data_IF_966930602745
#
_entry.id   IF_966930602745
#
_cell.length_a   1.000
_cell.length_b   1.000
_cell.length_c   1.000
_cell.angle_alpha   90.00
_cell.angle_beta   90.00
_cell.angle_gamma   90.00
#
_symmetry.space_group_name_H-M   'P 1'
#
loop_
_entity.id
_entity.type
_entity.pdbx_description
1 polymer ?
#
# COMPACT_ATOMS: atom_id res chain seq x y z
N UNK A 1 19.39 -15.90 33.08
CA UNK A 1 17.59 -15.71 33.44
C UNK A 1 17.88 -14.36 33.09
N UNK A 2 17.27 -13.90 32.28
CA UNK A 2 16.57 -12.24 32.38
C UNK A 2 14.99 -12.26 32.22
N UNK A 3 14.47 -11.47 33.26
CA UNK A 3 13.39 -11.27 33.22
C UNK A 3 12.63 -10.88 31.77
N UNK A 4 11.79 -11.06 31.94
CA UNK A 4 10.87 -10.81 30.77
C UNK A 4 10.22 -8.90 31.07
N UNK A 5 10.37 -8.49 31.99
CA UNK A 5 9.59 -7.42 32.81
C UNK A 5 10.34 -5.90 31.89
N UNK A 6 11.19 -6.40 31.12
CA UNK A 6 12.30 -4.92 30.57
C UNK A 6 12.04 -4.86 29.10
N UNK A 7 11.23 -5.65 28.22
CA UNK A 7 11.00 -5.37 26.77
C UNK A 7 9.19 -4.83 26.97
N UNK A 8 8.52 -4.23 27.73
CA UNK A 8 7.48 -3.92 27.14
C UNK A 8 7.33 -2.79 26.59
N UNK A 9 6.94 -2.56 24.95
CA UNK A 9 7.14 -1.38 24.04
C UNK A 9 6.32 -0.08 24.65
N UNK A 10 7.26 0.72 24.97
CA UNK A 10 6.90 2.29 25.61
C UNK A 10 5.72 2.87 25.22
N UNK A 11 5.78 2.30 23.87
CA UNK A 11 4.45 3.07 23.34
C UNK A 11 2.66 1.91 23.06
N UNK A 12 3.04 0.88 23.84
CA UNK A 12 1.88 -0.37 23.69
C UNK A 12 0.87 0.23 24.93
N UNK A 13 1.59 1.36 25.61
CA UNK A 13 -0.02 2.20 26.53
C UNK A 13 -0.21 3.63 25.77
N UNK A 14 -1.75 3.17 25.87
CA UNK A 14 -2.60 4.17 25.98
C UNK A 14 -2.42 5.41 25.17
N UNK A 15 -2.51 5.69 23.76
CA UNK A 15 -2.32 7.27 23.32
C UNK A 15 -3.20 8.30 23.73
N UNK A 16 -3.91 8.08 25.09
CA UNK A 16 -5.22 8.77 25.40
C UNK A 16 -4.55 9.80 26.41
N UNK A 17 -3.34 9.63 27.03
CA UNK A 17 -2.46 10.81 27.76
C UNK A 17 -1.94 12.13 26.58
N UNK A 18 -2.44 11.97 25.36
CA UNK A 18 -1.77 13.44 24.77
C UNK A 18 -2.07 14.03 25.34
N UNK A 19 -1.80 15.10 26.67
CA UNK A 19 -1.88 16.21 26.84
C UNK A 19 -1.98 17.31 25.93
N UNK A 20 -3.20 17.90 25.33
CA UNK A 20 -3.35 18.75 24.35
C UNK A 20 -3.49 20.21 25.61
N UNK A 21 -2.01 20.72 25.53
CA UNK A 21 -2.27 21.99 26.37
C UNK A 21 -2.91 22.55 25.42
N UNK A 22 -4.17 23.02 26.16
CA UNK A 22 -5.33 24.35 25.49
C UNK A 22 -4.17 25.46 24.92
N UNK A 23 -3.67 25.38 23.39
CA UNK A 23 -3.16 26.38 23.12
C UNK A 23 -4.49 27.85 22.76
N UNK A 24 -4.23 28.30 24.35
CA UNK A 24 -5.38 29.74 24.75
C UNK A 24 -3.93 30.59 23.14
N UNK A 25 -5.03 30.81 22.37
CA UNK A 25 -4.84 31.95 21.64
C UNK A 25 -4.65 33.48 21.92
N UNK A 26 -4.06 34.20 22.52
CA UNK A 26 -3.31 35.11 23.56
C UNK A 26 -4.03 36.26 22.51
N UNK A 27 -4.92 36.66 21.89
CA UNK A 27 -5.74 37.71 21.51
C UNK A 27 -5.65 38.55 22.73
N UNK A 28 -4.44 39.68 22.79
CA UNK A 28 -4.35 40.63 23.77
C UNK A 28 -5.16 41.98 23.33
N UNK A 29 -6.53 41.54 24.10
CA UNK A 29 -7.36 42.91 24.53
C UNK A 29 -7.48 43.01 25.99
N UNK A 30 -6.84 44.29 26.63
CA UNK A 30 -6.71 43.98 27.97
C UNK A 30 -8.37 44.31 28.62
N UNK A 31 -7.80 44.43 30.28
CA UNK A 31 -8.88 44.79 31.15
C UNK A 31 -9.78 43.67 32.25
N UNK A 32 -9.01 43.33 33.30
CA UNK A 32 -9.73 43.18 34.67
C UNK A 32 -10.33 41.92 34.88
N UNK A 33 -9.69 40.79 35.76
CA UNK A 33 -10.15 40.52 37.19
C UNK A 33 -10.64 39.47 37.26
N UNK A 34 -10.18 38.46 38.89
CA UNK A 34 -11.30 37.39 39.29
C UNK A 34 -11.35 36.38 38.78
N UNK A 35 -11.17 35.41 39.43
CA UNK A 35 -11.13 34.18 40.41
C UNK A 35 -12.04 33.46 39.86
N UNK A 36 -12.35 32.43 39.60
CA UNK A 36 -12.45 30.81 40.03
C UNK A 36 -11.94 29.68 39.17
N UNK A 37 -11.41 28.44 40.17
CA UNK A 37 -10.81 27.26 39.61
C UNK A 37 -12.13 26.53 39.33
N UNK A 38 -12.64 25.22 38.74
CA UNK A 38 -12.42 23.85 39.49
C UNK A 38 -11.54 22.49 39.16
N UNK A 39 -11.06 21.86 39.25
CA UNK A 39 -10.56 20.37 39.77
C UNK A 39 -11.46 19.52 38.74
N UNK A 40 -10.87 18.66 38.05
CA UNK A 40 -10.64 17.76 37.16
C UNK A 40 -10.81 16.15 38.58
N UNK A 41 -11.44 15.46 38.34
CA UNK A 41 -11.54 14.05 39.16
C UNK A 41 -11.58 12.96 38.02
N UNK A 42 -10.66 11.91 38.06
CA UNK A 42 -10.38 10.79 36.71
C UNK A 42 -11.45 9.79 37.52
N UNK A 43 -11.47 8.98 36.73
CA UNK A 43 -12.46 7.71 36.74
C UNK A 43 -11.63 6.53 36.36
N UNK A 44 -11.35 5.10 35.86
CA UNK A 44 -11.08 4.46 35.00
C UNK A 44 -11.98 3.16 35.06
N UNK A 45 -12.35 2.73 33.97
CA UNK A 45 -13.61 1.92 33.51
C UNK A 45 -12.95 0.75 32.41
N UNK A 46 -12.20 -0.17 32.85
CA UNK A 46 -11.50 -1.63 32.03
C UNK A 46 -13.12 -1.94 31.61
N UNK A 47 -13.60 -2.20 30.49
CA UNK A 47 -14.62 -3.56 30.26
C UNK A 47 -14.69 -3.72 28.45
N UNK A 48 -13.85 -5.43 28.43
CA UNK A 48 -13.65 -5.29 26.75
C UNK A 48 -15.11 -5.50 25.95
N UNK A 49 -15.08 -4.76 24.71
CA UNK A 49 -15.64 -5.02 23.46
C UNK A 49 -15.07 -5.77 21.86
N UNK A 50 -15.66 -7.39 21.98
CA UNK A 50 -14.94 -7.36 21.02
C UNK A 50 -16.34 -7.52 20.26
N UNK A 51 -16.24 -7.34 18.70
CA UNK A 51 -17.02 -8.30 17.43
C UNK A 51 -18.09 -7.02 17.11
N UNK A 52 -18.31 -7.19 15.73
CA UNK A 52 -19.52 -6.77 14.72
C UNK A 52 -19.62 -5.23 14.65
N UNK A 53 -18.90 -4.91 13.77
CA UNK A 53 -19.63 -3.69 12.76
C UNK A 53 -20.00 -4.76 11.59
N UNK A 54 -20.91 -4.79 11.31
CA UNK A 54 -22.03 -5.54 10.18
C UNK A 54 -23.30 -4.37 10.54
N UNK A 55 -23.86 -3.82 9.17
CA UNK A 55 -24.92 -3.13 8.91
C UNK A 55 -24.54 -1.60 9.28
N UNK A 56 -24.79 -0.58 8.18
CA UNK A 56 -25.95 -0.54 7.20
C UNK A 56 -25.39 0.59 6.32
N UNK A 57 -25.32 0.18 4.82
CA UNK A 57 -25.30 1.34 4.06
C UNK A 57 -26.66 1.69 2.75
N UNK A 58 -27.64 1.49 3.41
CA UNK A 58 -28.68 1.20 2.57
C UNK A 58 -29.83 3.00 2.73
N UNK A 59 -29.56 3.13 1.69
CA UNK A 59 -30.68 4.54 1.23
C UNK A 59 -30.76 5.81 2.00
N UNK A 60 -30.19 6.73 1.64
CA UNK A 60 -30.22 8.07 1.89
C UNK A 60 -30.96 8.52 0.38
N UNK A 61 -31.59 8.34 -0.25
CA UNK A 61 -32.58 8.83 -1.15
C UNK A 61 -33.69 9.55 -0.83
N UNK A 62 -33.65 10.74 -0.14
CA UNK A 62 -34.80 11.74 -0.34
C UNK A 62 -33.25 12.94 0.86
N UNK A 63 -34.01 14.89 0.67
CA UNK A 63 -34.98 15.13 -0.14
C UNK A 63 -34.41 16.52 -0.70
N UNK A 64 -34.28 17.27 -2.16
CA UNK A 64 -35.40 17.72 -2.06
C UNK A 64 -34.97 19.04 -1.73
N UNK A 65 -34.31 20.01 -2.22
CA UNK A 65 -34.13 21.22 -1.93
C UNK A 65 -34.90 22.38 -2.42
N UNK A 66 -36.79 21.86 -2.02
CA UNK A 66 -37.65 23.06 -2.42
C UNK A 66 -36.53 23.98 -1.50
N UNK A 67 -35.97 25.37 -2.54
CA UNK A 67 -36.11 26.48 -2.36
C UNK A 67 -37.21 27.59 -2.71
N UNK A 68 -37.75 27.75 -1.68
CA UNK A 68 -38.89 28.50 -0.95
C UNK A 68 -38.16 30.18 -1.20
N UNK A 69 -38.06 30.38 -2.84
CA UNK A 69 -38.04 32.09 -2.55
C UNK A 69 -39.51 32.64 -2.22
N UNK A 70 -39.29 33.21 -0.80
CA UNK A 70 -40.20 33.90 -0.47
C UNK A 70 -40.00 35.35 -0.91
N UNK A 71 -41.30 36.06 -1.74
CA UNK A 71 -40.89 37.11 -2.48
C UNK A 71 -41.21 38.33 -1.37
N UNK A 72 -39.80 38.69 -1.30
CA UNK A 72 -40.11 40.66 -0.61
C UNK A 72 -40.77 41.07 -1.21
N UNK A 73 -41.70 41.50 -1.17
CA UNK A 73 -42.85 42.52 -1.84
C UNK A 73 -44.04 42.67 -1.22
N UNK A 74 -44.29 43.51 -0.88
CA UNK A 74 -45.67 44.40 -0.80
C UNK A 74 -45.74 44.65 1.10
N UNK A 75 -46.08 45.89 1.14
CA UNK A 75 -46.49 46.52 2.38
C UNK A 75 -45.84 47.16 3.89
N UNK A 76 -45.31 48.37 3.91
CA UNK A 76 -44.62 49.25 4.65
C UNK A 76 -46.14 49.73 5.10
N UNK A 77 -46.85 48.77 6.03
CA UNK A 77 -48.65 49.72 6.53
C UNK A 77 -48.25 49.32 8.16
N UNK A 78 -47.47 50.42 8.74
CA UNK A 78 -48.54 50.88 9.67
C UNK A 78 -49.11 49.97 10.83
N UNK A 79 -48.51 48.86 11.29
CA UNK A 79 -49.22 47.97 12.48
C UNK A 79 -48.37 48.01 14.02
N UNK A 80 -48.52 49.23 14.66
CA UNK A 80 -47.70 49.62 16.42
C UNK A 80 -48.05 48.40 17.00
N UNK A 81 -48.32 47.12 16.82
CA UNK A 81 -49.05 46.55 17.94
C UNK A 81 -48.35 45.09 17.65
N UNK A 82 -48.14 44.58 16.93
CA UNK A 82 -47.81 43.22 16.42
C UNK A 82 -46.06 42.62 16.16
N UNK A 83 -45.29 43.61 16.55
CA UNK A 83 -43.94 43.59 16.19
C UNK A 83 -43.43 42.57 17.54
N UNK A 84 -43.92 43.01 18.28
CA UNK A 84 -43.24 42.10 19.43
C UNK A 84 -43.74 40.76 20.09
N UNK A 85 -44.63 40.14 19.23
CA UNK A 85 -44.47 39.21 18.86
C UNK A 85 -43.64 38.01 18.01
N UNK A 86 -43.87 38.91 16.77
CA UNK A 86 -42.74 38.61 15.80
C UNK A 86 -41.50 38.52 16.19
N UNK A 87 -40.68 39.57 16.92
CA UNK A 87 -39.32 39.89 16.96
C UNK A 87 -39.40 38.81 18.36
N UNK A 88 -40.52 38.56 19.38
CA UNK A 88 -39.56 37.10 20.20
C UNK A 88 -39.32 35.50 19.46
N UNK A 89 -40.44 35.83 18.02
CA UNK A 89 -40.05 34.48 17.52
C UNK A 89 -38.88 34.64 16.47
N UNK A 90 -38.32 35.93 16.07
CA UNK A 90 -37.08 35.77 15.63
C UNK A 90 -35.78 36.17 16.63
N UNK A 91 -35.88 36.50 18.16
CA UNK A 91 -34.96 35.87 18.66
C UNK A 91 -34.55 34.62 19.45
N UNK A 92 -36.02 33.51 18.95
CA UNK A 92 -35.80 32.22 19.53
C UNK A 92 -35.03 31.70 18.29
N UNK A 93 -35.70 31.90 17.01
CA UNK A 93 -35.12 31.43 15.95
C UNK A 93 -33.39 31.94 16.20
N UNK A 94 -32.94 32.84 16.14
CA UNK A 94 -31.31 33.49 16.31
C UNK A 94 -30.71 32.67 17.75
N UNK A 95 -31.41 32.05 18.75
CA UNK A 95 -30.88 31.60 19.75
C UNK A 95 -30.83 29.56 19.04
N UNK A 96 -31.73 29.61 18.38
CA UNK A 96 -31.81 28.04 17.99
C UNK A 96 -30.70 28.26 17.04
N UNK A 97 -30.67 29.04 15.81
CA UNK A 97 -29.41 29.47 15.02
C UNK A 97 -27.95 28.91 15.88
N UNK A 98 -27.75 29.52 16.91
CA UNK A 98 -26.93 29.63 17.35
C UNK A 98 -26.20 28.15 18.08
N UNK A 99 -27.49 27.89 18.45
CA UNK A 99 -27.02 26.19 19.27
C UNK A 99 -26.62 25.17 18.33
N UNK A 100 -27.42 25.49 17.32
CA UNK A 100 -27.13 24.54 15.78
C UNK A 100 -25.22 24.92 15.35
N UNK A 101 -25.37 26.28 15.14
CA UNK A 101 -23.75 26.67 14.80
C UNK A 101 -22.90 25.92 15.56
N UNK A 102 -23.52 25.58 16.69
CA UNK A 102 -22.48 25.42 18.31
C UNK A 102 -22.12 23.93 18.44
N UNK A 103 -23.31 23.69 17.73
CA UNK A 103 -23.47 21.89 17.94
C UNK A 103 -22.35 21.45 16.96
N UNK A 104 -22.61 21.75 15.11
CA UNK A 104 -21.94 21.78 14.73
C UNK A 104 -19.86 22.02 14.03
N UNK A 105 -19.76 23.07 14.99
CA UNK A 105 -18.65 23.69 15.56
C UNK A 105 -17.87 22.47 16.13
N UNK A 106 -18.67 22.12 17.33
CA UNK A 106 -18.46 20.84 18.19
C UNK A 106 -17.47 19.76 17.87
N UNK A 107 -18.60 19.24 16.46
CA UNK A 107 -18.62 18.10 15.68
C UNK A 107 -17.48 18.36 14.29
N UNK A 108 -17.68 19.64 13.92
CA UNK A 108 -16.08 20.03 12.90
C UNK A 108 -14.35 19.54 13.92
N UNK A 109 -14.90 20.32 15.45
CA UNK A 109 -13.18 19.98 15.85
C UNK A 109 -13.49 18.28 16.34
N UNK A 110 -14.15 17.72 16.36
CA UNK A 110 -14.15 15.81 16.79
C UNK A 110 -14.07 14.98 15.43
N UNK A 111 -14.50 15.87 14.15
CA UNK A 111 -13.85 15.21 12.72
C UNK A 111 -12.24 15.66 12.79
N UNK A 112 -12.05 17.15 12.95
CA UNK A 112 -10.38 17.46 12.49
C UNK A 112 -9.46 16.52 13.60
N UNK A 113 -9.71 16.15 14.67
CA UNK A 113 -8.81 15.74 15.80
C UNK A 113 -9.09 13.94 15.33
N UNK A 114 -10.04 13.46 14.57
CA UNK A 114 -10.33 11.87 14.41
C UNK A 114 -9.28 12.31 12.80
N UNK A 115 -9.33 12.86 11.94
CA UNK A 115 -8.60 13.21 11.22
C UNK A 115 -6.72 13.54 11.17
N UNK A 116 -6.71 13.99 11.80
CA UNK A 116 -5.38 14.16 12.97
C UNK A 116 -4.42 12.79 13.36
N UNK A 117 -5.69 11.86 13.90
CA UNK A 117 -5.10 11.00 14.44
C UNK A 117 -5.09 9.77 13.35
N UNK A 118 -5.93 9.41 12.19
CA UNK A 118 -5.67 8.85 10.89
C UNK A 118 -4.42 9.01 10.44
N UNK A 119 -4.30 10.30 10.22
CA UNK A 119 -2.86 10.84 9.69
C UNK A 119 -1.68 10.28 10.14
N UNK A 120 -2.01 10.69 11.53
CA UNK A 120 -0.49 10.02 12.32
C UNK A 120 -0.59 8.05 12.19
N UNK A 121 -1.39 7.44 12.49
CA UNK A 121 -1.51 6.39 11.64
C UNK A 121 -1.21 5.84 10.97
N UNK A 122 -1.73 6.65 9.10
CA UNK A 122 -1.35 6.72 8.25
C UNK A 122 0.36 6.74 8.32
N UNK A 123 1.23 7.62 8.75
CA UNK A 123 2.34 7.30 8.62
C UNK A 123 3.29 6.82 9.29
N UNK A 124 2.51 6.36 10.50
CA UNK A 124 3.23 5.47 11.25
C UNK A 124 3.18 4.27 10.32
N UNK A 125 2.28 3.46 9.77
CA UNK A 125 2.16 2.64 9.15
C UNK A 125 3.21 2.45 8.24
N UNK A 126 3.34 3.33 7.18
CA UNK A 126 4.11 4.01 5.94
C UNK A 126 5.77 4.06 6.47
N UNK A 127 6.06 4.09 7.56
CA UNK A 127 7.31 3.90 8.11
C UNK A 127 7.38 2.51 8.61
N UNK A 128 6.27 2.30 9.15
CA UNK A 128 6.73 0.65 9.39
C UNK A 128 6.78 -0.44 7.90
N UNK A 129 6.17 0.16 6.96
CA UNK A 129 6.35 -0.55 5.70
C UNK A 129 7.54 -0.50 4.87
N UNK A 130 8.41 0.72 4.91
CA UNK A 130 9.49 0.86 4.33
C UNK A 130 10.36 0.35 5.19
N UNK A 131 10.30 0.30 6.51
CA UNK A 131 11.48 0.04 7.59
C UNK A 131 11.24 -2.00 6.96
N UNK A 132 10.23 -2.49 7.09
CA UNK A 132 10.06 -3.92 6.01
C UNK A 132 10.52 -4.07 4.68
N UNK A 133 10.30 -3.01 4.04
CA UNK A 133 10.88 -3.27 2.88
C UNK A 133 12.79 -3.54 2.30
N UNK A 134 12.94 -2.11 3.75
CA UNK A 134 14.49 -2.14 3.52
C UNK A 134 15.18 -3.63 4.06
N UNK A 135 14.67 -4.28 4.89
CA UNK A 135 14.93 -5.20 5.49
C UNK A 135 14.88 -6.55 4.65
N UNK A 136 13.49 -6.46 3.73
CA UNK A 136 13.13 -7.56 2.79
C UNK A 136 14.45 -7.25 1.59
N UNK A 137 14.63 -5.84 1.29
CA UNK A 137 16.12 -6.01 0.10
C UNK A 137 17.38 -6.62 0.60
N UNK A 138 18.19 -6.41 2.27
CA UNK A 138 19.01 -6.73 2.81
C UNK A 138 18.77 -8.16 3.15
N UNK A 139 17.43 -8.62 3.21
CA UNK A 139 17.60 -10.44 3.04
C UNK A 139 17.61 -10.73 1.37
N UNK A 140 17.26 -10.14 0.10
CA UNK A 140 17.59 -10.49 -0.81
C UNK A 140 18.99 -9.87 -1.47
N UNK A 141 20.21 -9.67 -0.58
CA UNK A 141 20.84 -9.36 -1.07
C UNK A 141 22.11 -10.66 -0.54
N UNK A 142 21.56 -10.71 1.26
CA UNK A 142 22.07 -11.45 1.50
C UNK A 142 22.15 -13.51 0.60
N UNK A 143 20.64 -13.55 0.23
CA UNK A 143 20.51 -14.65 -0.49
C UNK A 143 21.31 -14.21 -1.72
N UNK A 144 21.55 -13.97 -2.55
CA UNK A 144 21.98 -13.23 -3.51
C UNK A 144 23.65 -14.09 -3.35
N UNK A 145 24.32 -13.57 -2.20
CA UNK A 145 25.64 -13.54 -1.90
C UNK A 145 25.63 -14.90 -1.27
N UNK A 146 24.83 -15.79 -1.22
CA UNK A 146 24.48 -17.05 -0.58
C UNK A 146 24.79 -18.11 -2.10
N UNK A 147 23.72 -17.73 -2.82
CA UNK A 147 23.53 -18.62 -3.92
C UNK A 147 24.99 -18.46 -4.94
N UNK A 148 25.52 -17.46 -5.24
CA UNK A 148 26.85 -16.70 -5.68
C UNK A 148 27.74 -17.71 -4.61
N UNK A 149 27.98 -18.01 -3.49
CA UNK A 149 28.84 -18.85 -2.54
C UNK A 149 28.28 -20.40 -2.91
N UNK A 150 27.28 -20.67 -3.46
CA UNK A 150 26.54 -22.27 -3.87
C UNK A 150 27.21 -22.65 -4.85
N UNK A 151 26.61 -21.31 -6.03
CA UNK A 151 27.60 -22.23 -7.30
C UNK A 151 28.92 -22.27 -7.22
N UNK A 152 29.51 -21.46 -6.69
CA UNK A 152 31.25 -21.62 -6.62
C UNK A 152 31.85 -23.25 -5.58
N UNK A 153 30.84 -23.29 -4.27
CA UNK A 153 30.90 -24.85 -4.15
C UNK A 153 30.76 -25.94 -5.08
N UNK A 154 29.83 -25.72 -6.10
CA UNK A 154 29.43 -26.65 -6.58
C UNK A 154 30.57 -26.83 -7.99
N UNK A 155 30.54 -25.52 -8.48
CA UNK A 155 31.81 -25.76 -9.44
C UNK A 155 33.03 -26.28 -9.25
N UNK A 156 33.26 -26.04 -7.64
CA UNK A 156 34.56 -26.87 -6.53
C UNK A 156 34.78 -28.39 -7.25
N UNK A 157 33.01 -28.38 -6.68
CA UNK A 157 32.97 -30.45 -6.10
C UNK A 157 33.13 -30.71 -7.64
N UNK A 158 32.45 -30.40 -8.62
CA UNK A 158 32.55 -30.45 -9.88
C UNK A 158 34.06 -30.98 -10.83
N UNK A 159 34.95 -29.96 -10.31
CA UNK A 159 36.54 -30.28 -10.56
C UNK A 159 36.93 -31.24 -9.49
N UNK A 160 36.44 -31.59 -8.59
CA UNK A 160 37.11 -32.28 -7.71
C UNK A 160 36.94 -33.77 -8.13
N UNK A 161 35.44 -33.97 -8.65
CA UNK A 161 34.90 -34.98 -9.14
C UNK A 161 35.34 -35.80 -10.54
N UNK A 162 35.75 -34.42 -11.29
CA UNK A 162 36.50 -34.33 -12.66
C UNK A 162 37.72 -35.07 -12.38
N UNK A 163 38.97 -34.29 -11.38
CA UNK A 163 39.36 -35.12 -11.36
C UNK A 163 39.90 -36.33 -10.44
N UNK A 164 38.84 -36.83 -9.77
CA UNK A 164 39.14 -38.21 -8.87
C UNK A 164 38.70 -38.97 -10.08
N UNK A 165 37.68 -38.94 -10.99
CA UNK A 165 37.37 -39.89 -12.45
C UNK A 165 38.22 -39.93 -12.87
N UNK A 166 39.08 -39.12 -13.77
CA UNK A 166 40.41 -39.14 -14.33
C UNK A 166 41.43 -40.00 -13.62
N UNK A 167 41.99 -39.42 -12.27
CA UNK A 167 42.90 -40.03 -11.58
C UNK A 167 42.35 -42.29 -11.35
N UNK A 168 41.04 -42.30 -11.60
CA UNK A 168 40.59 -43.68 -11.11
C UNK A 168 40.60 -43.78 -12.90
N UNK A 169 40.63 -43.24 -13.79
CA UNK A 169 41.10 -44.17 -15.78
C UNK A 169 42.36 -44.22 -15.45
N UNK A 170 43.47 -43.59 -14.74
CA UNK A 170 45.11 -43.60 -15.02
C UNK A 170 45.20 -45.33 -13.83
N UNK A 171 44.67 -45.05 -12.66
CA UNK A 171 44.69 -46.37 -12.01
C UNK A 171 44.46 -48.23 -12.70
N UNK A 172 43.39 -47.99 -13.56
CA UNK A 172 42.94 -49.08 -13.92
C UNK A 172 43.45 -49.41 -15.40
N UNK A 173 44.43 -48.67 -16.06
CA UNK A 173 45.32 -49.15 -16.89
C UNK A 173 46.49 -49.68 -16.66
N UNK A 174 47.14 -50.27 -15.82
CA UNK A 174 48.42 -51.12 -15.49
C UNK A 174 47.58 -52.57 -15.59
N UNK A 175 47.50 -53.21 -16.68
CA UNK A 175 47.52 -54.63 -16.70
C UNK A 175 48.64 -55.19 -15.68
N UNK A 176 47.86 -55.66 -14.22
CA UNK A 176 48.59 -56.65 -13.41
C UNK A 176 48.74 -58.04 -13.60
N UNK A 177 49.63 -58.12 -14.69
CA UNK A 177 50.75 -59.10 -15.31
C UNK A 177 51.12 -59.56 -14.30
N UNK A 178 51.64 -60.06 -13.22
CA UNK A 178 51.99 -60.99 -12.74
C UNK A 178 53.64 -60.61 -12.42
N UNK A 179 53.55 -60.60 -11.62
CA UNK A 179 55.12 -61.12 -10.30
C UNK A 179 55.15 -60.94 -9.22
N UNK A 180 54.40 -61.29 -7.65
CA UNK A 180 55.16 -62.43 -7.63
C UNK A 180 56.61 -62.58 -7.00
N UNK A 181 56.44 -62.59 -5.59
CA UNK A 181 57.57 -62.36 -4.45
C UNK A 181 58.44 -61.67 -4.41
N UNK A 182 58.42 -60.71 -3.39
CA UNK A 182 59.57 -60.25 -2.52
C UNK A 182 59.27 -59.58 -1.69
N UNK A 183 58.69 -60.46 -0.17
CA UNK A 183 58.92 -60.48 1.13
C UNK A 183 60.21 -59.58 1.76
N UNK A 184 60.44 -58.40 1.59
CA UNK A 184 61.36 -57.90 2.35
C UNK A 184 60.94 -56.77 3.19
N UNK A 185 60.43 -57.18 4.48
CA UNK A 185 60.55 -56.32 5.86
C UNK A 185 61.52 -55.81 6.18
N UNK A 186 61.41 -54.35 5.99
CA UNK A 186 62.45 -53.48 6.69
C UNK A 186 62.15 -52.28 7.11
N UNK A 187 62.43 -51.84 8.39
CA UNK A 187 61.56 -51.15 9.64
C UNK A 187 61.47 -49.47 9.51
N UNK A 188 60.66 -49.62 10.08
CA UNK A 188 60.30 -48.37 11.18
C UNK A 188 61.16 -47.68 11.34
N UNK A 189 61.11 -45.89 10.94
CA UNK A 189 62.42 -44.86 10.85
C UNK A 189 61.47 -43.73 11.35
N UNK A 190 61.88 -42.83 12.40
CA UNK A 190 61.06 -42.01 13.09
C UNK A 190 60.76 -41.28 11.91
N UNK A 191 59.04 -40.17 12.12
CA UNK A 191 58.46 -39.31 11.47
C UNK A 191 59.05 -37.91 12.10
N UNK A 192 59.95 -37.21 10.95
CA UNK A 192 59.73 -35.58 11.56
C UNK A 192 58.99 -35.05 11.26
N UNK A 193 58.41 -34.47 12.50
CA UNK A 193 57.30 -34.03 12.25
C UNK A 193 57.32 -32.48 11.35
N UNK A 194 56.13 -32.40 10.18
CA UNK A 194 55.99 -31.27 9.21
C UNK A 194 54.96 -30.23 10.36
N UNK A 195 55.09 -28.98 10.57
CA UNK A 195 54.71 -27.91 11.24
C UNK A 195 52.84 -28.12 10.50
N UNK A 196 52.30 -27.81 11.65
CA UNK A 196 51.01 -27.82 11.20
C UNK A 196 50.36 -26.05 10.40
N UNK A 197 50.39 -26.62 9.37
CA UNK A 197 50.06 -25.07 8.92
C UNK A 197 48.38 -24.62 9.12
N UNK A 198 48.70 -23.67 9.92
CA UNK A 198 47.53 -23.03 10.63
C UNK A 198 46.39 -23.01 9.73
N UNK A 199 45.21 -23.87 9.38
CA UNK A 199 44.02 -23.49 8.69
C UNK A 199 43.27 -21.85 8.81
N UNK A 200 43.88 -21.18 7.97
CA UNK A 200 43.62 -19.57 8.21
C UNK A 200 41.93 -20.04 7.50
N UNK A 201 41.41 -19.41 8.63
CA UNK A 201 39.92 -19.42 8.20
C UNK A 201 39.72 -18.19 7.22
N UNK A 202 38.53 -18.37 6.16
CA UNK A 202 38.61 -17.50 5.18
C UNK A 202 37.58 -16.27 5.92
N UNK A 203 36.58 -16.32 7.04
CA UNK A 203 35.59 -15.27 7.88
C UNK A 203 36.21 -14.55 8.68
N UNK A 204 36.99 -14.18 8.60
CA UNK A 204 37.54 -13.21 9.72
C UNK A 204 37.69 -11.43 9.26
N UNK A 205 36.30 -11.38 9.39
CA UNK A 205 36.28 -9.60 9.58
C UNK A 205 37.26 -8.44 9.15
N UNK A 206 36.73 -8.00 8.53
CA UNK A 206 37.79 -6.64 7.51
C UNK A 206 37.19 -4.99 7.86
N UNK A 207 37.47 -5.32 9.23
CA UNK A 207 36.72 -4.07 10.37
C UNK A 207 37.78 -3.96 11.04
N UNK A 208 38.99 -3.39 11.13
CA UNK A 208 39.93 -2.74 12.07
C UNK A 208 41.15 -2.10 11.10
N UNK A 209 41.25 -1.26 10.70
CA UNK A 209 42.48 -0.29 10.37
C UNK A 209 41.76 1.28 9.97
N UNK A 210 42.82 2.05 10.64
CA UNK A 210 42.69 3.40 10.63
C UNK A 210 41.82 4.32 11.85
N UNK A 211 42.64 4.05 12.81
CA UNK A 211 42.74 4.96 14.21
C UNK A 211 44.52 5.52 14.23
N UNK A 212 44.29 7.01 13.76
CA UNK A 212 45.74 7.69 14.14
C UNK A 212 45.39 8.77 13.00
N UNK A 213 44.91 10.10 14.03
CA UNK A 213 45.21 10.93 14.98
C UNK A 213 44.88 12.54 15.03
N UNK A 214 44.40 13.25 15.26
CA UNK A 214 44.59 14.55 15.45
C UNK A 214 43.63 14.72 16.59
N UNK A 215 43.86 15.53 17.63
CA UNK A 215 42.98 16.05 18.30
C UNK A 215 42.53 17.66 18.39
N UNK A 216 41.63 17.74 18.66
CA UNK A 216 40.54 19.32 19.16
C UNK A 216 39.06 19.39 18.69
N UNK A 217 38.48 19.36 20.04
CA UNK A 217 37.79 20.18 21.25
C UNK A 217 36.70 20.25 20.48
N UNK A 218 35.92 20.71 21.85
CA UNK A 218 34.47 21.40 21.40
C UNK A 218 33.19 20.81 20.80
N UNK A 219 32.52 19.92 21.27
CA UNK A 219 31.14 19.86 21.73
C UNK A 219 30.35 18.68 22.27
N UNK A 220 29.87 19.00 23.60
CA UNK A 220 29.59 18.30 24.24
C UNK A 220 27.86 17.95 23.38
N UNK A 221 27.62 16.98 23.63
CA UNK A 221 25.46 16.48 23.77
C UNK A 221 25.51 15.51 22.97
N UNK A 222 24.62 14.37 23.83
CA UNK A 222 24.25 13.04 23.14
C UNK A 222 24.68 11.94 22.69
N UNK A 223 25.63 11.14 22.54
CA UNK A 223 25.61 9.98 22.25
C UNK A 223 24.70 8.96 23.04
N UNK A 224 23.78 9.01 22.96
CA UNK A 224 23.35 6.95 23.08
C UNK A 224 22.75 6.17 22.49
N UNK A 225 23.22 5.38 22.57
CA UNK A 225 22.32 3.81 21.59
C UNK A 225 22.87 3.77 20.36
N UNK A 226 24.40 3.07 20.39
CA UNK A 226 24.86 1.94 19.41
C UNK A 226 25.78 1.24 20.14
N UNK A 227 25.04 0.05 20.69
CA UNK A 227 25.54 -1.29 20.80
C UNK A 227 24.80 -2.27 21.63
N UNK A 228 23.38 -3.20 20.84
CA UNK A 228 23.17 -4.55 20.99
C UNK A 228 23.05 -5.05 20.10
N UNK A 229 23.76 -5.89 19.82
CA UNK A 229 23.71 -6.91 18.35
C UNK A 229 24.26 -7.59 19.27
N UNK A 230 23.63 -8.88 19.88
CA UNK A 230 23.64 -9.79 20.02
C UNK A 230 22.07 -10.46 20.80
N UNK A 231 21.63 -11.77 20.12
CA UNK A 231 20.79 -12.59 20.08
C UNK A 231 19.39 -12.27 19.47
N UNK A 232 18.87 -12.52 18.48
CA UNK A 232 17.69 -12.77 18.38
C UNK A 232 17.11 -14.14 18.78
N UNK A 233 15.73 -13.81 19.20
CA UNK A 233 15.51 -15.51 19.59
C UNK A 233 14.63 -15.74 18.39
N UNK A 234 15.05 -17.09 18.32
CA UNK A 234 14.58 -18.35 17.54
C UNK A 234 13.15 -18.01 17.47
N UNK A 235 12.73 -17.39 16.80
CA UNK A 235 11.48 -17.11 15.92
C UNK A 235 10.95 -18.26 15.72
N UNK A 236 9.76 -19.37 16.01
CA UNK A 236 9.30 -21.04 15.88
C UNK A 236 8.61 -20.69 14.74
N UNK A 237 9.24 -21.15 13.58
CA UNK A 237 8.67 -20.20 11.96
C UNK A 237 7.78 -21.20 11.84
N UNK A 238 7.35 -21.94 12.72
CA UNK A 238 5.97 -22.90 12.51
C UNK A 238 4.85 -22.26 13.10
N UNK A 239 4.80 -20.76 13.69
CA UNK A 239 3.24 -19.97 14.26
C UNK A 239 3.36 -19.29 12.95
N UNK A 240 4.23 -18.86 11.54
CA UNK A 240 3.89 -17.53 10.77
C UNK A 240 3.60 -18.81 9.53
N UNK A 241 3.71 -20.45 9.71
CA UNK A 241 3.27 -20.72 8.98
C UNK A 241 1.97 -20.76 8.75
N UNK A 242 1.00 -20.88 9.79
CA UNK A 242 0.13 -20.97 9.67
C UNK A 242 -0.84 -19.96 9.93
N UNK A 243 -0.16 -18.71 10.15
CA UNK A 243 -0.85 -17.24 9.99
C UNK A 243 -1.25 -16.90 8.33
N UNK A 244 0.03 -17.46 7.31
CA UNK A 244 -0.07 -17.13 6.33
C UNK A 244 -1.01 -18.47 5.62
N UNK A 245 -1.28 -19.61 6.21
CA UNK A 245 -1.99 -20.33 5.69
C UNK A 245 -4.03 -19.92 6.09
N UNK A 246 -4.07 -19.52 7.01
CA UNK A 246 -5.02 -18.98 7.41
C UNK A 246 -5.31 -17.70 7.00
N UNK A 247 -4.89 -16.71 6.61
CA UNK A 247 -4.65 -15.89 5.61
C UNK A 247 -5.28 -16.21 4.37
N UNK A 248 -4.03 -17.09 3.70
CA UNK A 248 -5.20 -17.68 2.35
C UNK A 248 -6.45 -18.44 2.39
N UNK A 249 -7.00 -18.99 3.31
CA UNK A 249 -7.99 -19.56 3.60
C UNK A 249 -8.49 -18.62 3.62
N UNK A 250 -8.68 -17.63 4.14
CA UNK A 250 -9.70 -16.48 4.32
C UNK A 250 -9.81 -15.59 3.41
N UNK A 251 -8.86 -15.50 2.23
CA UNK A 251 -9.14 -15.25 0.79
C UNK A 251 -10.13 -16.04 0.17
N UNK A 252 -9.78 -17.20 0.19
CA UNK A 252 -10.82 -18.15 -0.52
C UNK A 252 -11.98 -18.55 -0.64
N UNK A 253 -11.85 -18.47 1.04
CA UNK A 253 -13.70 -18.13 1.65
C UNK A 253 -14.18 -17.02 0.99
N UNK A 254 -13.37 -15.93 0.94
CA UNK A 254 -14.02 -14.25 0.56
C UNK A 254 -14.10 -14.64 -1.29
N UNK A 255 -13.23 -15.29 -1.77
CA UNK A 255 -13.72 -15.48 -3.08
C UNK A 255 -15.09 -16.84 -3.40
N UNK A 256 -14.72 -17.18 -2.72
CA UNK A 256 -16.26 -18.55 -2.57
C UNK A 256 -17.61 -17.78 -2.41
N UNK A 257 -17.37 -16.55 -1.58
CA UNK A 257 -18.78 -16.23 -1.05
C UNK A 257 -18.45 -15.28 -2.07
N UNK A 258 -18.26 -14.68 -3.09
CA UNK A 258 -18.16 -13.34 -3.78
C UNK A 258 -18.64 -13.88 -4.99
N UNK A 259 -18.54 -15.65 -5.63
CA UNK A 259 -18.31 -15.84 -6.84
C UNK A 259 -19.74 -16.68 -6.93
N UNK A 260 -21.03 -16.36 -6.65
CA UNK A 260 -21.94 -17.35 -6.85
C UNK A 260 -22.28 -16.97 -8.52
N UNK A 261 -22.20 -17.64 -9.31
CA UNK A 261 -22.56 -17.15 -10.23
C UNK A 261 -24.29 -16.72 -10.46
N UNK A 262 -24.33 -15.56 -10.13
CA UNK A 262 -25.36 -15.11 -11.13
C UNK A 262 -25.70 -15.32 -12.36
N UNK A 263 -25.81 -17.04 -13.08
CA UNK A 263 -26.27 -17.18 -14.03
C UNK A 263 -27.70 -16.38 -14.32
N UNK A 264 -27.77 -14.96 -14.32
CA UNK A 264 -29.28 -14.52 -14.82
C UNK A 264 -29.80 -14.68 -15.98
N UNK A 265 -30.38 -15.51 -15.94
CA UNK A 265 -31.41 -15.85 -17.07
C UNK A 265 -32.22 -14.96 -17.50
N UNK A 266 -32.15 -14.54 -18.64
CA UNK A 266 -32.46 -13.16 -19.17
C UNK A 266 -32.49 -13.69 -20.70
N UNK A 267 -33.21 -14.30 -21.22
CA UNK A 267 -34.10 -13.91 -22.57
C UNK A 267 -33.25 -14.61 -23.45
N UNK A 268 -33.76 -15.30 -23.77
CA UNK A 268 -34.24 -16.27 -25.26
C UNK A 268 -34.34 -14.49 -26.38
N UNK A 269 -33.10 -14.48 -27.05
CA UNK A 269 -33.62 -14.34 -28.93
C UNK A 269 -32.20 -14.58 -29.57
N UNK A 270 -31.81 -15.37 -30.32
CA UNK A 270 -31.51 -15.94 -31.70
C UNK A 270 -30.49 -15.27 -31.53
N UNK A 271 -29.32 -16.11 -31.53
CA UNK A 271 -27.84 -16.05 -31.92
C UNK A 271 -27.44 -17.18 -32.82
N UNK A 272 -28.05 -17.14 -34.14
CA UNK A 272 -27.58 -18.54 -35.19
C UNK A 272 -25.91 -18.63 -35.23
N UNK A 273 -25.66 -20.09 -34.54
CA UNK A 273 -24.20 -20.10 -35.05
C UNK A 273 -24.00 -20.67 -36.42
N UNK A 274 -22.77 -20.01 -36.83
CA UNK A 274 -22.76 -20.59 -38.04
C UNK A 274 -21.38 -21.96 -38.04
N UNK A 275 -21.72 -22.92 -38.18
CA UNK A 275 -20.41 -23.94 -38.62
C UNK A 275 -19.67 -24.12 -39.47
N UNK A 276 -18.60 -24.62 -39.02
CA UNK A 276 -17.61 -24.51 -39.47
C UNK A 276 -17.42 -25.28 -41.19
N UNK A 277 -16.82 -24.54 -42.09
CA UNK A 277 -17.47 -25.00 -43.67
C UNK A 277 -16.59 -26.60 -43.83
N UNK A 278 -17.55 -26.96 -44.58
CA UNK A 278 -17.11 -28.83 -44.92
C UNK A 278 -17.49 -28.73 -46.42
N UNK A 279 -16.75 -29.16 -47.28
CA UNK A 279 -16.93 -29.34 -48.45
C UNK A 279 -17.68 -30.55 -49.03
N UNK A 280 -18.87 -30.59 -49.89
CA UNK A 280 -19.03 -31.58 -50.42
C UNK A 280 -20.44 -31.04 -51.03
N UNK A 281 -20.26 -31.48 -52.30
CA UNK A 281 -21.15 -31.05 -53.40
C UNK A 281 -22.50 -32.33 -53.14
N UNK A 282 -23.58 -31.74 -53.66
CA UNK A 282 -24.37 -32.61 -55.10
C UNK A 282 -25.97 -32.12 -54.55
N UNK A 283 -26.48 -31.36 -55.82
CA UNK A 283 -27.43 -31.47 -56.33
C UNK A 283 -28.75 -31.95 -56.22
N UNK A 284 -29.65 -31.77 -56.67
CA UNK A 284 -31.27 -30.62 -55.82
C UNK A 284 -32.69 -31.51 -56.21
N UNK A 285 -33.45 -30.03 -55.92
CA UNK A 285 -34.77 -30.33 -56.71
C UNK A 285 -35.66 -30.98 -55.29
N UNK A 286 -36.83 -29.86 -55.05
CA UNK A 286 -37.74 -29.40 -54.30
C UNK A 286 -38.53 -28.72 -54.00
N UNK A 287 -39.35 -27.71 -55.21
CA UNK A 287 -39.66 -26.37 -55.34
C UNK A 287 -41.17 -26.20 -54.62
N UNK A 288 -41.14 -25.26 -53.66
CA UNK A 288 -42.65 -24.66 -52.86
C UNK A 288 -42.31 -23.83 -52.66
N UNK A 289 -43.48 -22.33 -52.93
CA UNK A 289 -43.29 -21.48 -53.65
C UNK A 289 -43.16 -20.46 -51.72
N UNK A 290 -43.22 -19.29 -52.14
CA UNK A 290 -42.79 -18.02 -50.70
C UNK A 290 -44.16 -17.54 -50.33
N UNK A 291 -44.71 -17.64 -49.53
CA UNK A 291 -45.84 -16.73 -48.52
C UNK A 291 -45.27 -15.50 -49.10
N UNK A 292 -45.91 -14.35 -49.22
CA UNK A 292 -46.04 -13.14 -49.00
C UNK A 292 -44.94 -12.08 -48.65
N UNK A 293 -44.74 -11.80 -49.95
CA UNK A 293 -43.79 -10.00 -49.82
C UNK A 293 -44.62 -8.79 -49.19
N UNK A 294 -45.34 -8.73 -48.31
CA UNK A 294 -45.13 -7.78 -47.80
C UNK A 294 -45.15 -7.51 -45.87
N UNK A 295 -43.96 -8.16 -45.42
CA UNK A 295 -43.87 -7.97 -44.00
C UNK A 295 -42.33 -7.44 -44.09
N UNK A 296 -41.92 -7.09 -45.08
CA UNK A 296 -40.11 -6.58 -45.20
C UNK A 296 -39.87 -5.65 -44.71
N UNK A 297 -40.75 -4.67 -44.73
CA UNK A 297 -40.31 -3.26 -44.46
C UNK A 297 -40.87 -2.90 -42.97
N UNK A 298 -41.31 -3.70 -42.48
CA UNK A 298 -41.52 -3.34 -41.20
C UNK A 298 -40.29 -3.64 -40.35
N UNK A 299 -39.71 -4.86 -41.08
CA UNK A 299 -38.34 -5.11 -40.32
C UNK A 299 -37.27 -4.79 -40.55
N UNK A 300 -37.34 -4.01 -41.94
CA UNK A 300 -36.12 -3.26 -42.21
C UNK A 300 -36.05 -2.21 -41.57
N UNK A 301 -37.09 -0.96 -40.37
CA UNK A 301 -36.82 -0.18 -39.73
C UNK A 301 -36.33 -0.44 -38.56
N UNK A 302 -37.11 -2.00 -38.36
CA UNK A 302 -36.39 -1.97 -36.62
C UNK A 302 -34.68 -2.26 -37.01
N UNK A 303 -34.31 -2.84 -37.87
CA UNK A 303 -32.89 -3.47 -38.16
C UNK A 303 -31.81 -2.47 -38.03
N UNK A 304 -32.39 -1.02 -38.67
CA UNK A 304 -31.73 0.26 -38.87
C UNK A 304 -31.50 0.84 -37.21
N UNK A 305 -32.42 0.77 -36.57
CA UNK A 305 -33.18 1.85 -35.80
C UNK A 305 -31.90 0.61 -34.17
N UNK A 306 -31.64 -0.89 -34.25
CA UNK A 306 -30.77 -1.52 -33.62
C UNK A 306 -29.52 -1.03 -33.53
N UNK A 307 -28.90 -1.37 -35.57
CA UNK A 307 -28.04 -0.93 -35.82
C UNK A 307 -27.03 0.68 -35.08
N UNK A 308 -28.24 1.45 -35.57
CA UNK A 308 -27.51 2.53 -35.36
C UNK A 308 -27.44 2.84 -33.48
N UNK A 309 -28.21 1.92 -32.99
CA UNK A 309 -27.81 2.07 -31.02
C UNK A 309 -26.45 1.14 -31.08
N UNK A 310 -26.36 0.21 -31.62
CA UNK A 310 -25.39 -0.53 -31.28
C UNK A 310 -23.77 0.32 -31.66
N UNK A 311 -23.98 0.91 -33.11
CA UNK A 311 -23.01 1.89 -33.45
C UNK A 311 -22.66 3.34 -32.25
N UNK A 312 -23.64 3.99 -32.12
CA UNK A 312 -23.62 4.79 -30.43
C UNK A 312 -22.93 4.31 -29.43
N UNK A 313 -23.52 2.68 -29.01
CA UNK A 313 -22.82 2.40 -28.14
C UNK A 313 -21.62 1.65 -28.16
N UNK A 314 -21.13 1.45 -28.86
CA UNK A 314 -19.64 0.83 -29.72
C UNK A 314 -18.70 2.77 -29.66
N UNK A 315 -19.20 3.96 -30.25
CA UNK A 315 -18.89 5.23 -30.19
C UNK A 315 -18.47 5.70 -29.07
N UNK A 316 -19.21 5.46 -27.99
CA UNK A 316 -19.59 6.17 -26.27
C UNK A 316 -18.29 4.81 -25.65
N UNK A 317 -18.53 3.64 -25.95
CA UNK A 317 -16.68 2.83 -25.29
C UNK A 317 -15.95 3.30 -26.18
N UNK A 318 -15.78 3.77 -27.52
CA UNK A 318 -14.20 3.99 -28.65
C UNK A 318 -13.73 5.52 -27.04
N UNK A 319 -14.66 6.58 -27.01
CA UNK A 319 -14.42 7.59 -26.61
C UNK A 319 -14.07 7.21 -25.26
N UNK A 320 -14.95 6.50 -24.44
CA UNK A 320 -14.26 6.08 -22.71
C UNK A 320 -12.89 5.20 -22.80
N UNK A 321 -12.90 4.25 -23.62
CA UNK A 321 -11.20 4.01 -23.91
C UNK A 321 -9.98 4.93 -24.35
N UNK A 322 -10.27 5.62 -25.15
CA UNK A 322 -9.76 6.74 -25.73
C UNK A 322 -9.28 7.74 -23.98
N UNK A 323 -10.48 8.28 -23.38
CA UNK A 323 -10.00 9.43 -22.27
C UNK A 323 -9.34 8.29 -21.25
N UNK A 324 -9.79 6.87 -21.27
CA UNK A 324 -8.99 6.42 -20.13
C UNK A 324 -7.24 5.75 -20.46
N UNK A 325 -7.31 5.76 -22.00
CA UNK A 325 -5.61 5.60 -22.57
C UNK A 325 -5.00 6.62 -22.26
N UNK A 326 -5.81 8.27 -22.02
CA UNK A 326 -4.97 9.45 -22.45
C UNK A 326 -4.29 9.45 -20.30
N UNK A 327 -5.85 9.16 -19.16
CA UNK A 327 -5.23 9.12 -17.92
C UNK A 327 -4.36 8.57 -17.97
N UNK A 328 -3.85 7.21 -17.90
CA UNK A 328 -3.07 6.24 -18.01
C UNK A 328 -1.76 6.96 -18.36
N UNK A 329 -1.37 7.35 -19.63
CA UNK A 329 -0.18 8.14 -19.78
C UNK A 329 -0.06 8.96 -19.20
N UNK A 330 -0.97 10.43 -18.63
CA UNK A 330 -0.69 10.95 -17.87
C UNK A 330 -0.24 10.60 -16.55
N UNK A 331 -0.77 9.26 -15.92
CA UNK A 331 -0.48 8.95 -14.77
C UNK A 331 0.98 8.19 -15.02
N UNK A 332 1.60 7.55 -15.79
CA UNK A 332 2.92 7.42 -16.00
C UNK A 332 3.92 8.51 -16.16
N UNK A 333 3.31 9.77 -16.58
CA UNK A 333 4.27 11.01 -16.61
C UNK A 333 4.51 11.39 -15.73
N UNK A 334 3.24 12.05 -14.74
CA UNK A 334 3.24 12.20 -13.31
C UNK A 334 3.95 11.35 -12.50
N UNK A 335 4.23 10.09 -12.87
CA UNK A 335 4.78 9.13 -11.82
C UNK A 335 6.14 9.43 -12.10
N UNK A 336 7.24 9.31 -13.29
CA UNK A 336 8.21 9.85 -14.15
C UNK A 336 9.03 10.64 -13.28
N UNK A 337 7.65 12.10 -13.03
CA UNK A 337 8.36 13.71 -12.49
C UNK A 337 8.31 13.51 -11.24
N UNK A 338 7.43 12.63 -10.59
CA UNK A 338 7.40 12.34 -8.98
C UNK A 338 8.92 11.24 -8.80
N UNK A 339 9.32 10.76 -9.31
CA UNK A 339 10.72 9.59 -9.37
C UNK A 339 12.14 10.33 -9.59
N UNK A 340 11.70 11.23 -10.39
CA UNK A 340 12.58 12.89 -10.45
C UNK A 340 13.04 13.58 -9.39
N UNK A 341 11.88 14.08 -9.00
CA UNK A 341 11.71 15.11 -8.06
C UNK A 341 12.34 14.45 -6.24
N UNK A 342 11.93 12.99 -6.29
CA UNK A 342 12.55 12.04 -5.40
C UNK A 342 14.11 12.30 -5.64
N UNK A 343 14.30 11.88 -6.87
CA UNK A 343 15.73 11.83 -7.07
C UNK A 343 16.14 13.54 -6.77
N UNK A 344 16.13 14.32 -6.81
CA UNK A 344 16.72 15.34 -6.71
C UNK A 344 16.28 15.99 -5.32
N UNK A 345 15.52 15.80 -4.27
CA UNK A 345 14.99 15.60 -3.08
C UNK A 345 16.94 14.82 -1.86
N UNK A 346 16.84 13.39 -2.82
CA UNK A 346 18.00 12.63 -1.78
C UNK A 346 18.97 13.48 -2.03
N UNK A 347 19.38 13.87 -3.62
CA UNK A 347 20.66 14.83 -3.78
C UNK A 347 20.70 16.15 -3.26
N UNK A 348 20.20 16.77 -2.97
CA UNK A 348 19.78 17.95 -1.88
C UNK A 348 20.23 17.41 -0.24
N UNK A 349 19.61 16.40 -0.06
CA UNK A 349 19.89 15.69 1.28
C UNK A 349 21.48 15.05 1.47
N UNK A 350 21.56 14.14 0.60
CA UNK A 350 23.54 14.05 0.33
C UNK A 350 24.18 15.17 0.92
N UNK A 351 23.82 16.25 -0.04
CA UNK A 351 24.75 17.23 0.70
C UNK A 351 24.37 18.48 1.77
N UNK A 352 25.19 18.00 2.71
CA UNK A 352 24.79 18.64 4.00
C UNK A 352 24.51 20.22 3.49
N UNK A 353 22.88 20.20 4.01
CA UNK A 353 22.11 21.89 4.04
C UNK A 353 22.53 22.38 4.80
N UNK A 354 23.82 23.32 4.49
CA UNK A 354 24.61 23.91 5.37
C UNK A 354 24.44 25.21 4.93
N UNK A 355 23.78 25.82 3.96
CA UNK A 355 23.59 27.44 2.96
C UNK A 355 21.83 27.50 3.28
N UNK A 356 21.38 28.50 3.33
CA UNK A 356 19.82 28.89 3.73
C UNK A 356 19.40 28.92 2.26
N UNK A 357 19.98 28.71 1.20
CA UNK A 357 20.06 28.50 -0.64
C UNK A 357 19.66 27.33 -0.40
N UNK A 358 19.78 26.09 0.23
CA UNK A 358 19.97 25.15 -0.01
C UNK A 358 18.83 24.09 0.52
N UNK A 359 18.25 25.00 1.72
CA UNK A 359 17.45 25.15 2.59
C UNK A 359 15.94 25.17 1.78
N UNK A 360 16.42 26.45 1.06
CA UNK A 360 15.03 27.03 0.23
C UNK A 360 14.74 26.39 -0.85
N UNK A 361 16.28 25.55 -1.91
CA UNK A 361 15.36 24.53 -2.84
C UNK A 361 14.87 23.27 -2.31
N UNK A 362 15.77 22.60 -1.14
CA UNK A 362 14.75 21.68 -0.71
C UNK A 362 12.98 21.92 -0.51
N UNK A 363 12.67 22.92 0.03
CA UNK A 363 11.49 23.17 0.69
C UNK A 363 10.55 23.45 -0.85
N UNK A 364 11.47 23.66 -2.19
CA UNK A 364 10.62 24.12 -3.31
C UNK A 364 10.26 22.61 -3.66
N UNK A 365 11.57 21.35 -3.65
CA UNK A 365 11.28 20.19 -3.83
C UNK A 365 10.18 19.70 -3.44
N UNK A 366 10.36 19.31 -2.32
CA UNK A 366 9.09 19.30 -1.48
C UNK A 366 8.08 19.51 -1.70
N UNK A 367 7.55 20.98 -2.20
CA UNK A 367 6.76 21.72 -1.89
C UNK A 367 6.01 20.48 -3.62
N UNK A 368 6.85 20.61 -4.95
CA UNK A 368 6.46 20.19 -5.78
C UNK A 368 6.53 18.41 -6.09
N UNK A 369 6.93 17.73 -5.22
CA UNK A 369 6.53 16.38 -4.77
C UNK A 369 4.73 16.61 -4.71
N UNK A 370 4.87 17.08 -3.33
CA UNK A 370 3.63 17.39 -2.95
C UNK A 370 2.10 17.53 -3.78
N UNK A 371 2.98 18.49 -4.87
CA UNK A 371 1.85 18.96 -5.87
C UNK A 371 1.67 17.95 -7.05
N UNK A 372 2.65 16.93 -7.29
CA UNK A 372 2.95 15.71 -8.04
C UNK A 372 2.02 14.54 -7.38
N UNK A 373 1.97 14.52 -6.22
CA UNK A 373 1.31 13.59 -5.66
C UNK A 373 -0.11 13.27 -5.61
N UNK A 374 -0.40 15.15 -5.49
CA UNK A 374 -1.94 15.29 -5.82
C UNK A 374 -2.55 15.47 -6.77
N UNK A 375 -1.98 15.08 -8.06
CA UNK A 375 -2.29 14.94 -9.23
C UNK A 375 -2.59 13.79 -9.90
N UNK A 376 -0.86 12.86 -9.24
CA UNK A 376 -1.02 11.39 -9.48
C UNK A 376 -2.38 10.52 -8.81
N UNK A 377 -2.73 11.18 -7.41
CA UNK A 377 -4.24 10.95 -7.02
C UNK A 377 -5.64 11.03 -7.39
N UNK A 378 -5.54 12.27 -7.97
CA UNK A 378 -6.67 13.00 -8.92
C UNK A 378 -6.91 12.15 -10.38
N UNK A 379 -5.70 11.49 -10.71
CA UNK A 379 -5.83 10.89 -11.70
C UNK A 379 -6.00 9.46 -11.83
N UNK A 380 -5.72 9.01 -10.21
CA UNK A 380 -6.16 7.75 -9.84
C UNK A 380 -7.48 7.39 -9.38
N UNK A 381 -8.10 8.53 -9.06
CA UNK A 381 -9.27 8.86 -8.85
C UNK A 381 -10.72 8.37 -10.22
N UNK A 382 -10.20 9.52 -11.26
CA UNK A 382 -10.76 9.47 -12.41
C UNK A 382 -10.56 8.12 -12.70
N UNK A 383 -10.05 7.32 -12.78
CA UNK A 383 -9.33 6.09 -13.50
C UNK A 383 -10.65 5.17 -12.71
N UNK A 384 -10.25 5.26 -11.34
CA UNK A 384 -11.45 4.46 -10.55
C UNK A 384 -13.19 4.59 -11.15
N UNK A 385 -12.77 5.99 -11.03
CA UNK A 385 -14.56 6.56 -11.68
C UNK A 385 -14.87 5.81 -12.52
N UNK A 386 -14.01 6.21 -14.10
CA UNK A 386 -13.89 5.27 -15.01
C UNK A 386 -14.27 3.83 -15.18
N UNK A 387 -13.19 2.99 -14.42
CA UNK A 387 -13.37 1.64 -14.48
C UNK A 387 -14.98 1.20 -13.50
N UNK A 388 -15.28 2.16 -12.93
CA UNK A 388 -16.70 1.57 -11.88
C UNK A 388 -17.59 2.15 -13.11
N UNK A 389 -18.50 3.30 -13.87
CA UNK A 389 -18.76 3.31 -15.14
C UNK A 389 -18.84 1.89 -15.88
N UNK A 390 -17.70 1.52 -16.14
CA UNK A 390 -17.29 0.28 -16.87
C UNK A 390 -18.29 -1.14 -16.58
N UNK A 391 -18.03 -1.03 -15.29
CA UNK A 391 -18.95 -2.70 -14.86
C UNK A 391 -20.12 -2.59 -14.29
#
# INVERSE_FOLDING_TARGET
>A
MFSAKYYDDPFDDDDNDICYAEIVSDGGAAADAADARPRCTFAPSTVAFTSALRRTSETAKSGCGASTEIPLSTVYGSRSGSGQAENLEYEAHIEQLRAELKASNAENNRLTALQSKLESRVRSLSFGKENAERQLQQEKERNRVLADKVSALEEELELMMARASSAAHHRGATPLETSSVHDSRSPEGPRPAAPRTQRRDPNTSIGQFMASGTPLELSRSLELSRSTARHAPSVDSSRSFHALEQLHHAQAAYAASRGGPHERQGGSMMTTALPPTGLTSNEPQGAVPPPSSRQTLRSQRGATAVHETITAQEQTRSQQAAAVRQLEAQLLHHSQQRDELTKQLERLERIRTRTVADRKKKAVVERQLEEEEKFIGQIRLELRSYSALMR
#
